data_IF_215217772757
#
_entry.id   IF_215217772757
#
_cell.length_a   1.000
_cell.length_b   1.000
_cell.length_c   1.000
_cell.angle_alpha   90.00
_cell.angle_beta   90.00
_cell.angle_gamma   90.00
#
_symmetry.space_group_name_H-M   'P 1'
#
loop_
_entity.id
_entity.type
_entity.pdbx_description
1 polymer ?
#
# COMPACT_ATOMS: atom_id res chain seq x y z
N UNK A 1 21.35 -41.27 7.05
CA UNK A 1 21.07 -40.19 5.78
C UNK A 1 19.33 -39.94 5.53
N UNK A 2 19.18 -40.70 4.74
CA UNK A 2 18.03 -40.65 3.85
C UNK A 2 16.86 -40.10 4.81
N UNK A 3 16.58 -41.23 6.12
CA UNK A 3 15.32 -41.22 6.86
C UNK A 3 15.50 -39.85 7.69
N UNK A 4 16.69 -39.02 8.13
CA UNK A 4 16.61 -37.73 8.84
C UNK A 4 16.37 -36.80 7.93
N UNK A 5 16.43 -36.69 6.38
CA UNK A 5 16.49 -35.66 5.12
C UNK A 5 14.80 -35.80 4.99
N UNK A 6 14.06 -36.94 5.28
CA UNK A 6 12.81 -37.11 5.21
C UNK A 6 11.79 -37.15 6.51
N UNK A 7 12.92 -36.73 7.43
CA UNK A 7 11.92 -36.47 8.68
C UNK A 7 12.27 -35.11 9.12
N UNK A 8 13.19 -34.22 8.16
CA UNK A 8 13.26 -32.70 7.95
C UNK A 8 12.65 -32.02 7.03
N UNK A 9 11.82 -32.50 5.83
CA UNK A 9 11.06 -31.88 5.11
C UNK A 9 10.47 -30.85 4.81
N UNK A 10 9.62 -30.72 6.16
CA UNK A 10 9.26 -29.31 6.18
C UNK A 10 10.33 -28.16 6.15
N UNK A 11 11.97 -28.02 7.52
CA UNK A 11 12.72 -27.17 7.07
C UNK A 11 13.30 -27.09 5.85
N UNK A 12 13.87 -28.20 5.52
CA UNK A 12 14.34 -28.28 4.07
C UNK A 12 13.37 -27.42 2.99
N UNK A 13 11.97 -27.90 3.04
CA UNK A 13 11.24 -26.94 2.39
C UNK A 13 11.59 -25.76 2.44
N UNK A 14 11.48 -25.21 3.45
CA UNK A 14 11.78 -23.87 3.73
C UNK A 14 13.05 -22.72 3.71
N UNK A 15 14.25 -23.98 3.54
CA UNK A 15 15.24 -23.80 3.07
C UNK A 15 15.40 -23.68 1.39
N UNK A 16 14.72 -24.34 1.02
CA UNK A 16 14.66 -24.25 -0.49
C UNK A 16 14.10 -23.21 -1.03
N UNK A 17 12.70 -22.74 -0.41
CA UNK A 17 12.37 -21.53 -0.74
C UNK A 17 12.94 -20.07 -0.78
N UNK A 18 14.05 -20.24 0.76
CA UNK A 18 14.63 -19.00 0.91
C UNK A 18 15.77 -19.26 -0.46
N UNK A 19 16.22 -19.72 -1.10
CA UNK A 19 17.08 -20.02 -1.79
C UNK A 19 16.41 -19.91 -3.36
N UNK A 20 15.60 -20.33 -3.53
CA UNK A 20 14.91 -19.57 -4.98
C UNK A 20 14.55 -18.20 -4.59
N UNK A 21 14.21 -17.62 -3.67
CA UNK A 21 13.78 -16.49 -3.61
C UNK A 21 15.06 -15.39 -3.23
N UNK A 22 15.78 -16.21 -2.93
CA UNK A 22 17.38 -15.15 -3.31
C UNK A 22 17.96 -15.20 -4.47
N UNK A 23 17.47 -16.34 -5.07
CA UNK A 23 17.86 -16.52 -6.78
C UNK A 23 17.01 -15.35 -7.94
N UNK A 24 15.89 -14.49 -7.08
CA UNK A 24 15.46 -13.96 -7.78
C UNK A 24 13.85 -14.28 -8.61
N UNK A 25 14.18 -15.24 -8.00
CA UNK A 25 12.66 -16.30 -8.86
C UNK A 25 11.30 -15.65 -8.03
N UNK A 26 10.22 -15.65 -9.39
CA UNK A 26 8.87 -14.51 -8.60
C UNK A 26 8.20 -15.82 -7.41
N UNK A 27 8.03 -14.68 -6.42
CA UNK A 27 7.45 -15.45 -4.83
C UNK A 27 6.36 -16.29 -4.86
N UNK A 28 5.66 -16.14 -6.09
CA UNK A 28 4.28 -17.00 -6.22
C UNK A 28 4.43 -17.98 -6.58
N UNK A 29 5.09 -18.14 -7.50
CA UNK A 29 5.82 -19.45 -8.06
C UNK A 29 7.11 -20.27 -7.36
N UNK A 30 7.34 -19.68 -6.96
CA UNK A 30 8.70 -20.44 -5.49
C UNK A 30 8.05 -21.00 -4.76
N UNK A 31 6.93 -20.34 -4.02
CA UNK A 31 5.88 -20.57 -3.09
C UNK A 31 5.18 -22.14 -3.50
N UNK A 32 4.45 -21.56 -4.38
CA UNK A 32 3.59 -22.68 -4.94
C UNK A 32 4.44 -24.05 -5.24
N UNK A 33 5.52 -23.63 -5.99
CA UNK A 33 6.26 -24.79 -6.91
C UNK A 33 7.11 -25.57 -5.97
N UNK A 34 7.54 -25.07 -4.81
CA UNK A 34 8.63 -25.60 -3.72
C UNK A 34 7.71 -26.62 -2.96
N UNK A 35 6.29 -26.06 -2.70
CA UNK A 35 5.35 -26.47 -1.90
C UNK A 35 4.95 -28.00 -2.52
N UNK A 36 4.57 -27.61 -4.03
CA UNK A 36 4.12 -29.48 -4.58
C UNK A 36 5.12 -30.30 -4.72
N UNK A 37 6.07 -29.66 -4.92
CA UNK A 37 7.52 -30.27 -4.99
C UNK A 37 8.07 -31.33 -3.95
N UNK A 38 7.60 -30.85 -2.79
CA UNK A 38 7.61 -31.43 -0.92
C UNK A 38 6.56 -32.12 -0.67
N UNK A 39 5.39 -31.87 -0.90
CA UNK A 39 4.34 -32.43 -1.16
C UNK A 39 4.31 -34.24 -1.87
N UNK A 40 4.75 -33.73 -3.30
CA UNK A 40 4.76 -34.90 -3.51
C UNK A 40 5.89 -36.02 -3.26
N UNK A 41 7.03 -35.25 -3.17
CA UNK A 41 8.12 -35.83 -2.15
C UNK A 41 7.17 -36.78 -0.88
N UNK A 42 6.77 -35.89 -0.18
CA UNK A 42 5.90 -35.64 1.53
C UNK A 42 5.38 -37.25 1.13
N UNK A 43 4.35 -37.53 -0.20
CA UNK A 43 3.25 -38.24 -0.76
C UNK A 43 4.05 -39.86 -1.12
N UNK A 44 5.26 -39.59 -1.66
CA UNK A 44 5.85 -40.54 -2.16
C UNK A 44 6.71 -41.26 -1.11
N UNK A 45 7.04 -40.68 0.50
CA UNK A 45 7.59 -41.22 1.54
C UNK A 45 6.70 -41.37 2.45
N UNK A 46 5.43 -41.32 2.01
CA UNK A 46 4.44 -41.84 3.09
C UNK A 46 4.62 -40.44 4.47
N UNK A 47 5.57 -39.37 4.70
CA UNK A 47 5.07 -38.33 5.61
C UNK A 47 4.76 -36.76 5.08
N UNK A 48 3.38 -37.21 3.59
CA UNK A 48 2.49 -36.35 3.44
C UNK A 48 0.89 -37.19 3.30
N UNK A 49 0.16 -36.43 3.93
CA UNK A 49 -1.21 -37.22 3.73
C UNK A 49 -1.92 -36.23 2.58
N UNK A 50 -2.62 -37.16 1.18
CA UNK A 50 -2.91 -36.10 0.38
C UNK A 50 -4.30 -35.59 0.70
N UNK A 51 -4.88 -35.89 1.31
CA UNK A 51 -6.20 -35.08 2.48
C UNK A 51 -6.17 -33.75 1.90
N UNK A 52 -4.62 -33.04 2.47
CA UNK A 52 -4.36 -31.99 2.62
C UNK A 52 -4.76 -31.32 1.31
N UNK A 53 -3.77 -32.08 0.72
CA UNK A 53 -3.69 -31.39 -1.13
C UNK A 53 -5.81 -31.75 -1.59
N UNK A 54 -6.29 -32.29 -1.26
CA UNK A 54 -7.85 -32.02 -1.70
C UNK A 54 -8.71 -31.31 -1.19
N UNK A 55 -8.35 -30.63 0.60
CA UNK A 55 -8.63 -29.33 1.21
C UNK A 55 -7.84 -28.33 0.37
N UNK A 56 -7.31 -28.26 -0.85
CA UNK A 56 -6.64 -26.81 -0.89
C UNK A 56 -7.68 -26.04 -1.44
N UNK A 57 -8.51 -26.82 -2.72
CA UNK A 57 -9.56 -25.59 -3.58
C UNK A 57 -10.37 -25.07 -2.61
N UNK A 58 -10.92 -26.10 -1.54
CA UNK A 58 -12.03 -25.07 -0.32
C UNK A 58 -11.11 -24.31 -0.04
N UNK A 59 -10.12 -24.31 0.86
CA UNK A 59 -9.32 -23.35 1.35
C UNK A 59 -8.96 -22.19 0.52
N UNK A 60 -8.35 -22.36 -0.70
CA UNK A 60 -8.43 -20.81 -1.22
C UNK A 60 -10.08 -20.24 -1.90
N UNK A 61 -11.11 -21.01 -1.90
CA UNK A 61 -12.51 -20.24 -2.22
C UNK A 61 -13.14 -20.40 -0.87
N UNK A 62 -12.89 -20.37 -0.16
CA UNK A 62 -13.49 -20.54 1.59
C UNK A 62 -12.97 -19.35 2.40
N UNK A 63 -11.71 -19.98 2.25
CA UNK A 63 -10.80 -19.23 2.84
C UNK A 63 -9.92 -17.71 2.93
N UNK A 64 -9.76 -17.40 1.38
CA UNK A 64 -8.23 -16.55 0.59
C UNK A 64 -10.14 -15.25 -0.37
N UNK A 65 -10.72 -16.41 -1.32
CA UNK A 65 -11.10 -15.13 -2.41
C UNK A 65 -12.58 -14.61 -1.92
N UNK A 66 -12.97 -14.90 -0.93
CA UNK A 66 -14.37 -14.74 -0.25
C UNK A 66 -14.15 -13.01 0.82
N UNK A 67 -12.62 -13.07 1.17
CA UNK A 67 -12.69 -11.97 2.39
C UNK A 67 -12.32 -10.79 1.59
N UNK A 68 -13.68 -10.19 2.36
CA UNK A 68 -13.96 -8.43 1.94
C UNK A 68 -13.03 -7.28 1.80
N UNK A 69 -11.85 -7.92 2.86
CA UNK A 69 -10.52 -6.89 2.54
C UNK A 69 -9.78 -7.07 1.85
N UNK A 70 -9.56 -7.78 1.05
CA UNK A 70 -8.82 -8.13 -0.53
C UNK A 70 -9.72 -7.39 -1.56
N UNK A 71 -10.87 -7.00 -1.39
CA UNK A 71 -11.23 -5.93 -2.29
C UNK A 71 -10.47 -4.86 -2.23
N UNK A 72 -10.23 -4.20 -1.11
CA UNK A 72 -9.27 -3.27 -0.86
C UNK A 72 -7.80 -3.06 -1.56
N UNK A 73 -7.38 -4.13 -1.54
CA UNK A 73 -6.34 -4.30 -2.53
C UNK A 73 -5.76 -3.85 -3.79
N UNK A 74 -7.06 -4.10 -4.70
CA UNK A 74 -6.99 -3.74 -5.92
C UNK A 74 -7.41 -2.30 -6.15
N UNK A 75 -8.31 -1.60 -5.52
CA UNK A 75 -8.39 -0.35 -4.87
C UNK A 75 -7.36 0.96 -4.24
N UNK A 76 -6.92 0.30 -3.93
CA UNK A 76 -5.56 0.89 -3.29
C UNK A 76 -4.45 0.90 -4.40
N UNK A 77 -4.57 -0.75 -5.35
CA UNK A 77 -3.50 -0.50 -6.03
C UNK A 77 -3.88 0.44 -7.14
N UNK A 78 -5.10 0.30 -7.61
CA UNK A 78 -5.21 1.68 -8.02
C UNK A 78 -5.50 3.04 -7.96
N UNK A 79 -5.73 3.64 -6.82
CA UNK A 79 -5.24 5.22 -6.31
C UNK A 79 -3.74 5.12 -6.74
N UNK A 80 -2.87 4.22 -6.01
CA UNK A 80 -1.27 4.64 -5.69
C UNK A 80 -1.01 4.43 -7.53
N UNK A 81 -0.90 3.51 -8.42
CA UNK A 81 -0.65 3.39 -9.85
C UNK A 81 -1.38 4.85 -10.50
N UNK A 82 -2.47 5.69 -10.06
CA UNK A 82 -2.92 6.53 -10.72
C UNK A 82 -2.56 8.04 -10.14
N UNK A 83 -2.06 8.15 -9.00
CA UNK A 83 -1.07 8.51 -8.55
C UNK A 83 -0.03 9.38 -9.02
N UNK A 84 0.48 8.34 -9.23
CA UNK A 84 1.98 8.02 -9.50
C UNK A 84 2.41 8.37 -11.32
N UNK A 85 1.00 7.91 -12.02
CA UNK A 85 0.64 7.93 -13.40
C UNK A 85 0.22 9.60 -13.57
N UNK A 86 -0.05 10.40 -12.73
CA UNK A 86 -0.80 11.84 -12.58
C UNK A 86 0.69 13.00 -12.34
N UNK A 87 1.77 12.50 -12.64
CA UNK A 87 3.02 13.42 -12.52
C UNK A 87 3.00 14.09 -11.41
N UNK A 88 2.18 13.90 -10.28
CA UNK A 88 2.45 14.45 -9.04
C UNK A 88 4.10 14.49 -8.65
N UNK A 89 4.62 12.87 -8.62
CA UNK A 89 5.80 12.81 -8.12
C UNK A 89 7.08 13.85 -8.79
N UNK A 90 6.84 13.40 -10.16
CA UNK A 90 7.61 15.08 -10.81
C UNK A 90 7.50 15.99 -10.47
N UNK A 91 6.27 16.82 -10.40
CA UNK A 91 5.79 18.59 -9.56
C UNK A 91 6.44 18.48 -8.00
N UNK A 92 5.67 17.28 -7.42
CA UNK A 92 6.57 17.11 -5.81
C UNK A 92 8.17 17.27 -5.94
N UNK A 93 9.02 16.86 -6.70
CA UNK A 93 10.34 16.60 -6.58
C UNK A 93 10.97 18.08 -7.21
N UNK A 94 10.31 18.49 -8.04
CA UNK A 94 10.91 20.38 -8.70
C UNK A 94 10.53 21.05 -7.54
N UNK A 95 9.25 20.77 -7.10
CA UNK A 95 9.08 21.91 -6.21
C UNK A 95 9.91 21.68 -4.54
N UNK A 96 9.74 20.52 -4.19
CA UNK A 96 10.45 20.46 -2.70
C UNK A 96 12.10 20.64 -3.31
N UNK A 97 12.53 20.34 -4.02
CA UNK A 97 13.99 20.42 -4.61
C UNK A 97 14.17 22.18 -5.38
N UNK A 98 13.41 23.28 -5.20
CA UNK A 98 13.47 23.87 -5.34
C UNK A 98 13.46 25.02 -4.03
N UNK A 99 12.54 24.46 -2.73
CA UNK A 99 12.38 24.58 -1.69
C UNK A 99 13.54 24.73 -0.67
N UNK A 100 14.02 23.29 -0.56
CA UNK A 100 15.01 23.07 -0.17
C UNK A 100 16.83 22.77 -0.87
N UNK A 101 16.69 23.48 -1.86
CA UNK A 101 17.40 23.47 -3.09
C UNK A 101 18.74 24.26 -2.50
N UNK A 102 18.63 25.29 -1.75
CA UNK A 102 19.97 25.97 -1.37
C UNK A 102 20.38 25.80 0.41
N UNK A 103 19.31 24.23 0.65
CA UNK A 103 20.35 24.20 2.18
C UNK A 103 21.13 22.82 1.83
N UNK A 104 22.11 23.01 2.21
CA UNK A 104 22.86 21.41 2.19
C UNK A 104 21.97 20.48 2.74
N UNK A 105 22.46 19.73 1.63
CA UNK A 105 21.62 18.02 1.36
C UNK A 105 20.09 18.15 1.21
N UNK A 106 19.72 19.57 0.74
CA UNK A 106 18.16 19.67 0.01
C UNK A 106 17.72 19.07 -0.63
N UNK A 107 18.18 18.91 -1.30
CA UNK A 107 17.70 17.41 -2.60
C UNK A 107 17.76 16.37 -1.78
N UNK A 108 18.33 15.79 -0.85
CA UNK A 108 18.42 14.92 -0.51
C UNK A 108 17.05 14.65 0.63
N UNK A 109 16.59 15.93 1.06
CA UNK A 109 15.43 16.23 2.26
C UNK A 109 14.33 15.65 1.10
N UNK A 110 14.50 16.68 0.07
CA UNK A 110 13.25 15.94 -0.99
C UNK A 110 13.28 15.08 -1.63
N UNK A 111 14.03 14.32 -1.59
CA UNK A 111 14.35 12.54 -1.92
C UNK A 111 13.41 12.15 -0.88
N UNK A 112 13.85 12.02 0.58
CA UNK A 112 12.87 11.83 1.74
C UNK A 112 11.69 11.84 1.63
N UNK A 113 11.10 13.41 1.57
CA UNK A 113 10.19 13.76 2.21
C UNK A 113 8.79 13.64 0.28
N UNK A 114 9.24 13.56 -0.43
CA UNK A 114 8.39 13.32 -1.50
C UNK A 114 8.32 11.68 -1.52
N UNK A 115 9.53 10.74 -1.39
CA UNK A 115 9.38 9.19 -1.25
C UNK A 115 8.76 8.48 -0.11
N UNK A 116 8.58 9.89 1.00
CA UNK A 116 7.73 9.28 2.01
C UNK A 116 5.88 9.78 2.08
N UNK A 117 5.56 10.80 0.43
CA UNK A 117 4.24 11.33 0.77
C UNK A 117 3.88 10.11 -0.77
N UNK A 118 4.68 10.03 -1.49
CA UNK A 118 5.01 8.94 -2.66
C UNK A 118 4.45 7.11 -2.09
N UNK A 119 5.06 7.34 -1.03
CA UNK A 119 5.06 5.77 0.13
C UNK A 119 3.52 5.53 0.42
N UNK A 120 2.91 6.80 1.09
CA UNK A 120 1.92 6.85 1.35
C UNK A 120 0.45 6.66 0.77
N UNK A 121 1.08 6.97 -0.45
CA UNK A 121 -0.10 6.76 -1.68
C UNK A 121 -0.34 5.42 -2.69
N UNK A 122 1.15 4.96 -2.54
CA UNK A 122 1.47 4.34 -3.74
C UNK A 122 1.35 2.47 -3.07
N UNK A 123 2.08 2.44 -2.19
CA UNK A 123 2.62 1.16 -1.62
C UNK A 123 3.32 0.21 -2.06
N UNK A 124 4.17 0.32 -3.16
CA UNK A 124 4.23 -0.31 -4.14
C UNK A 124 6.28 0.22 -4.15
N UNK A 125 7.04 -0.63 -3.54
CA UNK A 125 8.41 -0.62 -3.53
C UNK A 125 9.37 -0.59 -4.79
N UNK A 126 8.77 -0.78 -5.58
CA UNK A 126 10.03 -1.38 -6.94
C UNK A 126 9.16 -0.51 -7.70
N UNK A 127 8.06 0.18 -8.20
CA UNK A 127 8.04 1.46 -8.89
C UNK A 127 8.44 2.50 -8.20
N UNK A 128 8.11 3.12 -6.99
CA UNK A 128 8.45 4.29 -6.07
C UNK A 128 9.93 3.81 -6.47
N UNK A 129 10.79 3.01 -6.10
CA UNK A 129 12.00 3.04 -6.14
C UNK A 129 12.67 3.56 -7.69
N UNK A 130 12.33 2.98 -9.09
CA UNK A 130 12.41 2.91 -10.47
C UNK A 130 12.15 4.75 -10.85
N UNK A 131 10.92 4.97 -10.32
CA UNK A 131 10.63 6.19 -10.31
C UNK A 131 11.42 6.74 -10.27
N UNK A 132 11.83 7.16 -8.68
CA UNK A 132 12.67 8.15 -8.06
C UNK A 132 14.36 7.54 -8.69
N UNK A 133 14.54 6.96 -8.81
CA UNK A 133 15.69 6.65 -9.05
C UNK A 133 15.82 6.91 -10.66
N UNK A 134 15.25 6.97 -11.22
CA UNK A 134 14.92 7.61 -13.09
C UNK A 134 15.27 8.95 -12.88
N UNK A 135 14.43 9.86 -12.10
CA UNK A 135 14.00 11.00 -12.07
C UNK A 135 14.90 12.00 -11.03
N UNK A 136 15.51 11.54 -10.25
CA UNK A 136 16.19 12.24 -8.72
C UNK A 136 17.76 11.50 -8.74
N UNK A 137 17.63 10.29 -9.38
CA UNK A 137 19.18 10.41 -9.44
C UNK A 137 20.16 11.22 -10.06
N UNK A 138 19.45 10.90 -11.49
CA UNK A 138 20.87 11.99 -12.17
C UNK A 138 20.95 13.24 -11.93
N UNK A 139 19.65 14.09 -11.82
CA UNK A 139 19.42 15.65 -10.97
C UNK A 139 20.79 15.04 -9.76
N UNK A 140 20.67 14.40 -8.66
CA UNK A 140 21.67 14.16 -7.42
C UNK A 140 22.92 14.51 -8.28
N UNK A 141 23.40 13.32 -9.01
CA UNK A 141 24.56 12.74 -9.63
C UNK A 141 25.47 14.41 -10.14
N UNK A 142 24.57 14.89 -11.32
CA UNK A 142 25.00 16.06 -11.68
C UNK A 142 25.50 17.45 -11.01
N UNK A 143 24.64 17.76 -9.55
CA UNK A 143 24.98 18.72 -8.89
C UNK A 143 25.54 18.25 -7.66
N UNK A 144 26.38 17.22 -8.25
CA UNK A 144 27.44 16.70 -6.90
C UNK A 144 27.63 15.62 -6.17
N UNK A 145 26.38 15.57 -5.75
CA UNK A 145 26.03 14.47 -4.59
C UNK A 145 26.37 13.37 -4.51
N UNK A 146 27.37 12.85 -3.65
CA UNK A 146 28.00 11.52 -3.31
C UNK A 146 27.49 10.51 -3.46
N UNK A 147 27.49 9.65 -4.86
CA UNK A 147 26.84 8.31 -5.30
C UNK A 147 26.24 7.54 -4.70
N UNK A 148 26.44 7.11 -3.40
CA UNK A 148 26.18 6.26 -2.39
C UNK A 148 25.44 6.99 -1.32
N UNK A 149 25.48 8.33 -1.06
CA UNK A 149 24.49 8.75 -0.35
C UNK A 149 23.43 9.32 -1.28
N UNK A 150 23.34 9.61 -2.89
CA UNK A 150 22.01 9.31 -3.95
C UNK A 150 21.33 8.29 -3.47
N UNK A 151 22.22 7.04 -3.99
CA UNK A 151 21.30 5.55 -4.42
C UNK A 151 21.00 5.31 -2.91
N UNK A 152 21.58 5.29 -1.51
CA UNK A 152 21.35 5.02 -0.35
C UNK A 152 19.32 5.84 0.38
N UNK A 153 19.83 7.17 -0.23
CA UNK A 153 18.25 8.28 0.05
C UNK A 153 17.51 7.45 -0.64
N UNK A 154 17.50 7.40 -2.09
CA UNK A 154 16.41 6.85 -2.92
C UNK A 154 16.09 5.85 -2.44
N UNK A 155 17.21 4.42 -2.33
CA UNK A 155 16.73 3.52 -1.92
C UNK A 155 15.85 3.33 -0.62
N UNK A 156 16.07 4.02 0.39
CA UNK A 156 15.68 4.21 1.73
C UNK A 156 14.22 4.63 1.31
N UNK A 157 14.01 5.92 0.73
CA UNK A 157 13.13 6.47 0.70
C UNK A 157 12.08 5.84 0.06
N UNK A 158 12.48 4.75 -0.72
CA UNK A 158 11.67 4.44 -2.30
C UNK A 158 10.75 2.88 -1.56
N UNK A 159 11.64 2.39 -0.23
CA UNK A 159 10.89 1.35 0.76
C UNK A 159 10.29 1.82 2.12
N UNK A 160 9.86 2.97 1.83
CA UNK A 160 8.90 3.40 3.16
C UNK A 160 7.42 3.19 2.42
N UNK A 161 7.27 3.17 1.32
CA UNK A 161 5.80 2.45 1.18
C UNK A 161 5.50 1.30 1.37
N UNK A 162 6.24 0.39 2.39
CA UNK A 162 5.40 -0.86 2.96
C UNK A 162 4.96 -0.43 4.67
N UNK A 163 6.15 1.02 5.13
CA UNK A 163 5.45 0.65 6.53
C UNK A 163 4.27 2.19 6.63
N UNK A 164 4.40 2.95 5.87
CA UNK A 164 3.47 4.45 5.93
C UNK A 164 2.00 3.79 5.25
N UNK A 165 1.08 4.48 5.86
CA UNK A 165 -0.27 3.89 5.85
C UNK A 165 -0.58 5.21 4.98
N UNK A 166 -1.42 4.77 3.54
CA UNK A 166 -2.49 3.34 3.13
C UNK A 166 -1.20 2.28 2.88
N UNK A 167 -0.61 1.24 2.99
CA UNK A 167 0.30 0.20 3.00
C UNK A 167 -1.02 -1.01 2.43
N UNK A 168 -0.62 -1.59 1.06
CA UNK A 168 -0.75 -3.36 0.48
C UNK A 168 -0.78 -3.89 1.52
N UNK A 169 0.73 -4.23 1.98
CA UNK A 169 1.48 -5.21 2.78
C UNK A 169 0.85 -5.06 4.23
N UNK A 170 0.45 -3.78 4.96
CA UNK A 170 -0.47 -3.43 6.10
C UNK A 170 -1.53 -4.26 5.91
N UNK A 171 -2.12 -3.82 4.68
CA UNK A 171 -3.84 -4.78 4.53
C UNK A 171 -3.51 -6.00 4.64
N UNK A 172 -2.79 -6.53 3.96
CA UNK A 172 -2.90 -7.95 3.91
C UNK A 172 -2.20 -8.66 5.18
N UNK A 173 -1.47 -8.00 5.78
CA UNK A 173 -0.93 -8.20 7.27
C UNK A 173 -2.17 -8.56 8.32
N UNK A 174 -3.12 -7.33 7.76
CA UNK A 174 -3.74 -6.93 8.82
C UNK A 174 -5.23 -8.52 8.81
N UNK A 175 -4.82 -9.02 7.22
CA UNK A 175 -6.22 -10.08 7.28
C UNK A 175 -5.33 -11.36 8.08
N UNK A 176 -4.27 -11.61 7.92
CA UNK A 176 -3.43 -12.78 8.21
C UNK A 176 -3.63 -12.67 10.04
N UNK A 177 -3.19 -11.45 10.59
CA UNK A 177 -3.25 -11.22 11.93
C UNK A 177 -4.29 -11.69 12.49
N UNK A 178 -5.60 -10.76 12.14
CA UNK A 178 -6.72 -10.48 12.42
C UNK A 178 -6.97 -12.46 12.87
N UNK A 179 -6.92 -13.15 11.84
CA UNK A 179 -7.01 -14.72 11.87
C UNK A 179 -6.09 -15.40 12.72
N UNK A 180 -4.86 -15.17 13.03
CA UNK A 180 -4.08 -15.62 14.03
C UNK A 180 -4.40 -15.37 15.20
N UNK A 181 -4.89 -14.17 15.16
CA UNK A 181 -4.89 -13.40 17.04
C UNK A 181 -7.02 -14.23 17.44
N UNK A 182 -7.87 -14.10 16.63
CA UNK A 182 -8.86 -15.01 17.00
C UNK A 182 -8.49 -16.27 17.08
N UNK A 183 -7.63 -17.11 16.04
CA UNK A 183 -7.52 -18.61 16.38
C UNK A 183 -6.53 -18.48 18.34
N UNK A 184 -5.74 -17.96 18.03
CA UNK A 184 -5.00 -17.84 19.36
C UNK A 184 -5.78 -18.11 20.66
N UNK A 185 -7.25 -16.53 20.82
CA UNK A 185 -8.28 -16.26 21.47
C UNK A 185 -8.62 -17.84 21.73
N UNK A 186 -9.19 -18.48 20.63
CA UNK A 186 -10.24 -19.54 20.83
C UNK A 186 -9.44 -20.83 21.28
N UNK A 187 -7.89 -20.78 20.89
CA UNK A 187 -7.56 -22.07 21.43
C UNK A 187 -7.42 -21.63 23.85
N UNK A 188 -7.65 -20.22 23.75
CA UNK A 188 -7.33 -19.96 25.29
C UNK A 188 -8.73 -20.11 26.23
N UNK A 189 -9.88 -20.78 25.26
CA UNK A 189 -11.26 -20.53 25.62
C UNK A 189 -11.67 -18.94 25.37
N UNK A 190 -11.06 -18.39 24.95
CA UNK A 190 -11.89 -16.93 24.69
C UNK A 190 -13.16 -17.12 23.31
N UNK A 191 -14.24 -17.10 23.23
CA UNK A 191 -15.51 -17.63 22.33
C UNK A 191 -15.89 -15.84 21.80
N UNK A 192 -15.28 -15.22 22.73
CA UNK A 192 -15.71 -13.67 21.93
C UNK A 192 -14.53 -13.12 21.71
N UNK A 193 -13.56 -13.63 20.57
CA UNK A 193 -12.30 -12.95 20.32
C UNK A 193 -12.42 -11.35 19.77
N UNK A 194 -11.47 -10.76 20.16
CA UNK A 194 -11.32 -9.47 19.48
C UNK A 194 -10.69 -9.80 18.50
N UNK A 195 -10.63 -8.97 17.57
CA UNK A 195 -10.14 -8.91 16.13
C UNK A 195 -9.35 -7.75 15.68
N UNK A 196 -7.95 -7.86 15.36
CA UNK A 196 -6.78 -7.01 14.99
C UNK A 196 -7.36 -6.46 13.58
N UNK A 197 -7.67 -5.00 13.26
CA UNK A 197 -8.32 -4.16 11.42
C UNK A 197 -7.27 -3.57 11.42
N UNK A 198 -7.43 -3.39 10.11
CA UNK A 198 -6.47 -3.01 9.21
C UNK A 198 -6.37 -1.56 9.77
N UNK A 199 -7.30 -1.00 10.85
CA UNK A 199 -7.04 0.62 11.29
C UNK A 199 -6.41 0.15 12.06
N UNK A 200 -6.07 -0.35 13.22
CA UNK A 200 -5.51 -0.86 14.14
C UNK A 200 -3.85 -1.02 13.70
N UNK A 201 -3.76 -1.81 13.01
CA UNK A 201 -2.32 -2.09 11.88
C UNK A 201 -1.54 -0.75 11.52
N UNK A 202 -2.71 0.23 10.54
CA UNK A 202 -2.25 1.22 10.45
C UNK A 202 -2.41 2.65 11.37
N UNK A 203 -2.98 2.65 12.29
CA UNK A 203 -2.65 3.18 13.51
C UNK A 203 -1.19 2.84 14.25
N UNK A 204 -0.82 1.65 14.23
CA UNK A 204 0.49 1.47 14.84
C UNK A 204 1.77 1.25 14.17
N UNK A 205 1.38 1.23 12.57
CA UNK A 205 2.16 1.60 11.67
C UNK A 205 2.76 2.97 11.78
N UNK A 206 2.17 3.93 11.80
CA UNK A 206 2.47 5.68 11.69
C UNK A 206 3.45 6.36 12.47
N UNK A 207 3.34 6.08 14.09
CA UNK A 207 4.76 6.43 14.68
C UNK A 207 6.44 5.69 13.88
N UNK A 208 6.09 4.37 14.00
CA UNK A 208 7.83 3.55 13.67
C UNK A 208 7.56 4.75 12.08
N UNK A 209 6.62 4.71 10.82
CA UNK A 209 7.31 5.24 9.64
C UNK A 209 7.76 6.81 9.73
N UNK A 210 6.81 7.40 10.63
CA UNK A 210 7.30 8.71 11.10
C UNK A 210 8.66 9.01 11.66
N UNK A 211 8.82 8.14 12.35
CA UNK A 211 10.32 7.91 13.27
C UNK A 211 11.45 7.48 11.92
N UNK A 212 11.39 6.61 11.06
CA UNK A 212 11.97 6.25 10.22
C UNK A 212 12.49 7.41 9.34
N UNK A 213 11.22 8.29 8.52
CA UNK A 213 11.40 9.31 7.72
C UNK A 213 11.94 10.42 8.91
N UNK A 214 11.59 10.99 9.83
CA UNK A 214 12.69 11.24 10.30
C UNK A 214 14.34 10.77 11.12
N UNK A 215 14.70 9.82 11.09
CA UNK A 215 15.92 8.98 11.08
C UNK A 215 16.04 9.47 9.56
N UNK A 216 15.96 9.42 8.36
CA UNK A 216 16.44 9.44 7.34
C UNK A 216 16.81 10.90 6.74
N UNK A 217 15.77 12.10 7.60
CA UNK A 217 16.25 13.01 7.34
C UNK A 217 17.17 14.11 7.91
N UNK A 218 17.43 13.45 9.52
CA UNK A 218 18.77 13.07 10.24
C UNK A 218 19.64 12.73 9.63
N UNK A 219 19.96 11.58 9.20
CA UNK A 219 20.66 11.00 8.95
C UNK A 219 21.57 12.05 7.56
N UNK A 220 20.37 12.00 6.57
CA UNK A 220 20.88 13.05 5.68
C UNK A 220 21.75 14.66 6.17
N UNK A 221 20.85 14.84 7.02
CA UNK A 221 21.74 16.46 7.77
C UNK A 221 22.89 16.24 8.57
N UNK A 222 22.93 15.00 9.21
CA UNK A 222 24.35 14.69 9.82
C UNK A 222 26.25 14.74 8.77
N UNK A 223 25.25 13.85 7.75
CA UNK A 223 26.31 13.90 6.56
C UNK A 223 26.37 15.19 5.64
N UNK A 224 25.47 16.64 5.57
CA UNK A 224 25.32 17.39 4.41
C UNK A 224 26.09 18.16 5.62
N UNK A 225 26.29 18.10 7.10
CA UNK A 225 26.80 18.84 8.05
C UNK A 225 28.44 18.63 8.07
N UNK A 226 28.51 16.74 8.25
CA UNK A 226 29.92 16.21 8.43
C UNK A 226 31.07 16.39 7.10
N UNK A 227 30.27 16.62 6.19
CA UNK A 227 30.80 16.35 4.76
C UNK A 227 29.67 17.08 3.38
N UNK A 228 30.15 18.58 3.71
CA UNK A 228 29.65 19.18 2.83
C UNK A 228 29.57 19.07 1.35
N UNK A 229 30.62 17.92 0.61
CA UNK A 229 31.26 18.34 -0.54
C UNK A 229 30.47 17.16 -1.26
N UNK A 230 29.90 15.89 0.15
CA UNK A 230 29.23 14.79 -0.35
C UNK A 230 27.62 15.30 -0.53
N UNK A 231 27.24 16.34 -0.30
CA UNK A 231 25.89 17.20 -0.46
C UNK A 231 25.86 18.45 -0.31
N UNK A 232 26.07 18.90 -1.06
CA UNK A 232 26.34 20.29 -2.05
C UNK A 232 24.93 20.96 -1.86
N UNK A 233 25.30 22.18 -1.36
CA UNK A 233 23.89 23.12 -1.48
C UNK A 233 23.97 23.78 -2.77
N UNK A 234 22.58 23.77 -3.44
CA UNK A 234 22.11 24.11 -4.70
C UNK A 234 22.50 25.81 -4.91
N UNK A 235 22.90 26.42 -5.31
CA UNK A 235 23.52 28.07 -5.84
C UNK A 235 21.78 28.72 -6.28
N UNK A 236 21.46 29.76 -5.53
CA UNK A 236 20.30 29.95 -5.50
C UNK A 236 20.31 30.48 -7.38
N UNK A 237 19.33 30.84 -8.47
CA UNK A 237 19.65 31.27 -9.37
C UNK A 237 18.45 32.55 -9.23
N UNK A 238 18.53 33.72 -9.79
CA UNK A 238 17.70 34.92 -9.58
C UNK A 238 16.41 34.11 -10.49
N UNK A 239 15.70 34.43 -9.61
CA UNK A 239 14.09 33.84 -9.78
C UNK A 239 13.86 32.37 -9.02
N UNK A 240 14.83 31.71 -8.62
CA UNK A 240 14.77 30.48 -7.73
C UNK A 240 13.56 30.64 -6.15
N UNK A 241 12.29 32.02 -6.28
CA UNK A 241 11.66 32.18 -5.00
C UNK A 241 10.66 31.55 -5.82
N UNK A 242 11.07 29.97 -4.50
CA UNK A 242 9.42 29.03 -4.79
C UNK A 242 8.63 30.17 -3.61
N UNK A 243 7.65 30.27 -4.41
CA UNK A 243 6.46 31.00 -3.98
C UNK A 243 5.96 29.54 -2.82
N UNK A 244 5.37 29.95 -1.40
CA UNK A 244 4.81 29.28 -0.31
C UNK A 244 3.20 28.74 -0.97
N UNK A 245 2.74 29.50 -2.26
CA UNK A 245 1.45 29.22 -2.72
C UNK A 245 1.74 28.23 -3.97
N UNK A 246 2.93 28.16 -4.47
CA UNK A 246 3.23 26.93 -5.41
C UNK A 246 3.38 25.42 -4.99
N UNK A 247 4.36 24.96 -3.49
CA UNK A 247 4.27 24.46 -2.37
C UNK A 247 3.11 24.02 -2.31
N UNK A 248 2.26 24.84 -1.71
CA UNK A 248 0.54 24.57 -1.38
C UNK A 248 -0.22 23.98 -1.93
N UNK A 249 0.08 24.40 -3.49
CA UNK A 249 -0.79 23.86 -4.47
C UNK A 249 -0.32 22.60 -4.77
N UNK A 250 0.91 22.33 -4.75
CA UNK A 250 1.23 20.79 -4.84
C UNK A 250 1.38 19.77 -4.17
N UNK A 251 1.08 20.10 -2.75
CA UNK A 251 1.58 19.47 -1.54
C UNK A 251 -0.24 18.99 -1.23
N UNK A 252 -1.02 20.13 -0.77
CA UNK A 252 -2.31 20.04 -0.54
C UNK A 252 -3.02 18.97 -0.97
N UNK A 253 -3.43 18.76 -2.70
CA UNK A 253 -3.99 17.95 -2.98
C UNK A 253 -3.57 16.59 -2.44
N UNK A 254 -2.81 15.73 -2.99
CA UNK A 254 -2.22 14.01 -2.00
C UNK A 254 -2.26 14.33 -0.73
N UNK A 255 -1.75 15.42 -0.08
CA UNK A 255 -1.97 15.43 1.17
C UNK A 255 -3.49 14.93 2.00
N UNK A 256 -4.68 16.18 1.32
CA UNK A 256 -5.65 16.01 1.51
C UNK A 256 -6.26 14.67 1.60
N UNK A 257 -6.11 14.09 0.04
CA UNK A 257 -6.34 12.63 -0.22
C UNK A 257 -6.02 11.45 0.73
N UNK A 258 -4.27 11.51 1.01
CA UNK A 258 -4.58 10.81 2.23
C UNK A 258 -5.00 10.81 3.49
N UNK A 259 -5.32 11.95 3.85
CA UNK A 259 -5.91 12.43 4.96
C UNK A 259 -6.82 12.08 5.21
N UNK A 260 -7.92 12.00 4.01
CA UNK A 260 -9.56 11.68 4.06
C UNK A 260 -9.51 10.04 4.19
N UNK A 261 -8.30 8.96 3.40
CA UNK A 261 -8.40 8.06 3.30
C UNK A 261 -8.16 7.30 4.99
N UNK A 262 -7.01 7.81 5.17
CA UNK A 262 -6.70 7.17 6.86
C UNK A 262 -7.18 7.97 7.82
N UNK A 263 -7.77 9.03 7.41
CA UNK A 263 -8.93 9.91 8.34
C UNK A 263 -9.72 8.80 8.75
N UNK A 264 -10.08 8.80 7.03
CA UNK A 264 -11.79 8.01 7.61
C UNK A 264 -11.48 6.19 8.22
N UNK A 265 -10.78 6.14 7.83
CA UNK A 265 -10.27 4.45 8.67
C UNK A 265 -10.06 4.60 9.94
N UNK A 266 -8.92 5.70 10.48
CA UNK A 266 -8.57 5.79 12.22
C UNK A 266 -9.50 6.40 12.56
N UNK A 267 -10.67 6.56 12.11
CA UNK A 267 -12.38 7.43 13.39
C UNK A 267 -12.81 6.28 12.69
N UNK A 268 -12.76 5.22 12.45
CA UNK A 268 -13.54 4.09 12.49
C UNK A 268 -14.87 4.97 11.20
N UNK A 269 -14.23 5.58 10.68
CA UNK A 269 -15.52 6.08 9.87
C UNK A 269 -16.11 5.07 8.86
N UNK A 270 -14.85 4.86 8.16
CA UNK A 270 -15.27 3.63 6.72
C UNK A 270 -14.25 2.19 7.23
N UNK A 271 -14.80 1.68 6.16
CA UNK A 271 -13.74 0.26 6.09
C UNK A 271 -12.78 0.60 5.31
N UNK A 272 -11.69 -0.34 5.02
CA UNK A 272 -10.17 -0.08 4.22
C UNK A 272 -11.29 -0.24 3.21
N UNK A 273 -11.89 -0.98 2.76
CA UNK A 273 -13.13 -1.29 1.41
C UNK A 273 -13.14 -0.05 0.71
N UNK A 274 -14.19 0.61 1.44
CA UNK A 274 -14.93 2.27 1.45
C UNK A 274 -13.79 2.81 1.44
N UNK A 275 -12.59 3.17 2.40
CA UNK A 275 -11.92 4.16 2.00
C UNK A 275 -10.49 4.29 0.68
N UNK A 276 -10.35 2.93 0.33
CA UNK A 276 -10.09 2.60 -0.83
C UNK A 276 -10.92 3.39 -2.02
N UNK A 277 -11.83 2.62 -1.83
CA UNK A 277 -12.73 3.03 -3.16
C UNK A 277 -12.60 4.72 -3.29
N UNK A 278 -13.27 5.22 -1.76
CA UNK A 278 -12.83 7.13 -2.13
C UNK A 278 -11.41 7.04 -2.50
N UNK A 279 -10.83 6.99 -2.09
CA UNK A 279 -9.25 6.94 -2.58
C UNK A 279 -8.77 6.69 -4.18
N UNK A 280 -9.43 5.62 -4.42
CA UNK A 280 -9.50 5.52 -5.99
C UNK A 280 -10.63 6.45 -7.02
N UNK A 281 -11.24 6.95 -6.08
CA UNK A 281 -12.24 8.10 -7.04
C UNK A 281 -12.01 9.01 -6.67
N UNK A 282 -11.09 9.58 -5.81
CA UNK A 282 -10.15 11.36 -5.29
C UNK A 282 -9.08 10.91 -6.33
N UNK A 283 -8.31 10.10 -6.42
CA UNK A 283 -7.16 10.16 -7.56
C UNK A 283 -7.33 9.57 -9.29
N UNK A 284 -8.43 9.67 -8.76
CA UNK A 284 -9.57 9.68 -10.74
C UNK A 284 -9.73 11.19 -10.35
N UNK A 285 -10.36 11.44 -9.82
CA UNK A 285 -10.49 13.01 -9.87
C UNK A 285 -9.70 14.03 -9.98
N UNK A 286 -8.65 13.95 -9.37
CA UNK A 286 -7.46 14.56 -8.67
C UNK A 286 -6.87 14.21 -10.25
N UNK A 287 -5.90 13.17 -11.03
CA UNK A 287 -5.71 13.08 -11.90
C UNK A 287 -6.54 14.13 -13.34
N UNK A 288 -7.82 13.63 -13.28
CA UNK A 288 -8.23 14.09 -14.09
C UNK A 288 -8.53 15.66 -14.37
N UNK A 289 -8.66 16.21 -12.64
CA UNK A 289 -8.11 17.75 -13.08
C UNK A 289 -7.02 18.10 -13.24
N UNK A 290 -6.20 17.52 -13.00
CA UNK A 290 -4.59 18.37 -13.17
C UNK A 290 -3.99 17.46 -14.70
N UNK A 291 -4.54 16.79 -15.28
CA UNK A 291 -3.96 16.35 -16.67
C UNK A 291 -5.31 16.70 -17.93
N UNK A 292 -4.94 16.61 -19.04
CA UNK A 292 -5.69 16.83 -20.08
C UNK A 292 -5.23 18.63 -20.10
N UNK A 293 -6.28 18.54 -21.11
CA UNK A 293 -6.39 20.26 -21.53
C UNK A 293 -7.16 21.45 -20.81
N UNK A 294 -6.15 22.80 -20.38
CA UNK A 294 -6.27 23.66 -19.15
C UNK A 294 -7.87 24.25 -19.32
N UNK A 295 -8.09 24.74 -20.61
CA UNK A 295 -9.51 25.52 -21.63
C UNK A 295 -10.59 24.77 -21.34
N UNK A 296 -10.89 23.33 -21.46
CA UNK A 296 -11.44 22.32 -21.46
C UNK A 296 -12.57 22.72 -20.46
N UNK A 297 -14.12 22.91 -20.91
CA UNK A 297 -14.94 23.01 -20.00
C UNK A 297 -15.65 22.01 -19.23
N UNK A 298 -14.87 21.05 -19.60
CA UNK A 298 -14.75 19.60 -18.97
C UNK A 298 -14.11 19.77 -17.39
N UNK A 299 -13.05 20.22 -16.81
CA UNK A 299 -12.20 20.62 -15.89
C UNK A 299 -13.21 21.50 -14.73
N UNK A 300 -14.16 21.95 -15.11
CA UNK A 300 -15.10 22.82 -14.25
C UNK A 300 -15.97 21.78 -13.88
N UNK A 301 -16.26 20.68 -14.32
CA UNK A 301 -17.32 19.51 -14.18
C UNK A 301 -16.54 18.65 -12.89
N UNK A 302 -15.21 18.03 -13.58
CA UNK A 302 -14.16 18.04 -12.42
C UNK A 302 -14.31 18.47 -10.87
N UNK A 303 -13.76 19.72 -11.08
CA UNK A 303 -14.15 19.94 -10.01
C UNK A 303 -15.42 20.71 -9.40
N UNK A 304 -16.36 20.60 -9.69
CA UNK A 304 -17.94 21.29 -9.32
C UNK A 304 -18.08 19.12 -8.76
N UNK A 305 -17.89 18.28 -9.71
CA UNK A 305 -18.57 17.15 -8.94
C UNK A 305 -17.32 16.55 -7.81
N UNK A 306 -16.37 16.89 -7.57
CA UNK A 306 -15.31 16.80 -6.50
C UNK A 306 -16.19 17.35 -5.07
N UNK A 307 -16.34 18.52 -5.47
CA UNK A 307 -17.09 19.55 -4.14
C UNK A 307 -18.27 18.84 -4.17
N UNK A 308 -19.10 18.39 -5.26
CA UNK A 308 -20.33 17.82 -5.01
C UNK A 308 -19.82 16.09 -4.02
N UNK A 309 -19.03 15.62 -4.34
CA UNK A 309 -19.01 14.43 -3.26
C UNK A 309 -18.28 14.42 -1.92
N UNK A 310 -17.62 15.65 -2.11
CA UNK A 310 -16.62 15.88 -0.58
C UNK A 310 -18.61 16.42 0.02
N UNK A 311 -19.35 17.18 -0.29
CA UNK A 311 -20.59 17.20 0.19
C UNK A 311 -21.51 16.37 0.34
N UNK A 312 -21.32 15.39 -0.48
CA UNK A 312 -22.05 13.84 0.00
C UNK A 312 -21.43 12.97 1.18
N UNK A 313 -20.69 13.56 1.19
CA UNK A 313 -19.54 13.04 2.49
C UNK A 313 -20.09 13.51 3.88
N UNK A 314 -20.09 14.96 3.24
CA UNK A 314 -20.37 15.63 4.59
C UNK A 314 -21.66 15.45 5.05
N UNK A 315 -22.77 15.18 4.30
CA UNK A 315 -23.79 15.58 4.43
C UNK A 315 -24.33 13.99 5.06
N UNK A 316 -23.34 12.93 4.99
CA UNK A 316 -23.86 11.47 5.36
C UNK A 316 -23.07 11.68 6.42
N UNK A 317 -22.64 12.27 7.25
CA UNK A 317 -22.26 12.70 8.70
C UNK A 317 -23.33 12.98 9.47
N UNK A 318 -23.88 13.95 8.77
CA UNK A 318 -25.14 14.79 9.60
C UNK A 318 -26.45 14.08 9.81
N UNK A 319 -26.90 13.61 8.99
CA UNK A 319 -27.89 12.98 8.72
C UNK A 319 -28.10 11.45 8.23
N UNK A 320 -28.54 10.96 9.04
CA UNK A 320 -28.93 9.14 8.34
C UNK A 320 -29.26 8.95 7.00
N UNK A 321 -28.66 8.95 6.21
CA UNK A 321 -29.09 8.62 4.51
C UNK A 321 -29.76 7.02 4.45
N UNK A 322 -29.96 6.39 5.23
CA UNK A 322 -29.97 4.81 5.17
C UNK A 322 -31.76 4.81 4.65
N UNK A 323 -31.48 4.31 3.41
CA UNK A 323 -33.19 3.96 2.47
C UNK A 323 -33.53 3.01 3.72
N UNK A 324 -35.16 2.97 3.03
CA UNK A 324 -35.90 1.47 3.64
C UNK A 324 -36.50 2.00 5.63
N UNK A 325 -36.39 3.00 6.12
CA UNK A 325 -36.73 3.53 7.32
C UNK A 325 -38.45 3.35 7.38
N UNK A 326 -38.79 3.11 8.47
CA UNK A 326 -39.95 3.21 8.34
C UNK A 326 -40.67 4.86 8.82
N UNK A 327 -39.90 5.24 9.41
CA UNK A 327 -40.24 6.62 9.99
C UNK A 327 -39.18 7.57 9.62
N UNK A 328 -38.98 8.26 8.22
CA UNK A 328 -37.94 9.87 7.95
C UNK A 328 -38.52 10.43 8.21
N UNK A 329 -37.78 11.72 8.90
CA UNK A 329 -38.44 13.32 8.99
C UNK A 329 -38.33 14.03 8.05
N UNK A 330 -38.88 15.23 8.32
CA UNK A 330 -38.90 16.02 7.05
C UNK A 330 -37.88 16.56 6.38
N UNK A 331 -37.23 17.03 7.18
CA UNK A 331 -35.57 16.63 7.13
C UNK A 331 -34.31 15.80 6.08
N UNK A 332 -35.12 14.81 6.97
CA UNK A 332 -34.06 13.28 6.53
C UNK A 332 -34.41 13.12 4.45
N UNK A 333 -35.75 13.90 4.86
CA UNK A 333 -36.37 13.51 3.64
C UNK A 333 -35.87 13.90 2.00
N UNK A 334 -35.74 15.73 2.20
CA UNK A 334 -34.98 16.26 1.79
C UNK A 334 -33.38 16.21 1.70
N UNK A 335 -32.70 15.75 2.82
CA UNK A 335 -31.14 15.44 2.87
C UNK A 335 -31.05 14.20 1.76
N UNK A 336 -31.92 12.93 1.53
CA UNK A 336 -31.61 11.95 0.96
C UNK A 336 -32.27 12.38 -0.55
N UNK A 337 -32.40 14.00 -1.04
CA UNK A 337 -32.85 13.70 -2.21
C UNK A 337 -32.24 14.89 -2.52
N UNK A 338 -31.58 15.65 -1.96
CA UNK A 338 -30.22 16.65 -1.43
C UNK A 338 -28.79 15.58 -2.08
N UNK A 339 -28.89 14.72 -1.51
CA UNK A 339 -27.71 13.47 -1.47
C UNK A 339 -27.91 12.77 -3.20
N UNK A 340 -28.65 12.47 -3.68
CA UNK A 340 -29.08 11.87 -4.61
C UNK A 340 -28.88 13.36 -5.63
N UNK A 341 -28.87 14.14 -5.70
CA UNK A 341 -28.62 15.50 -6.69
C UNK A 341 -26.94 15.78 -6.37
N UNK A 342 -26.05 15.64 -5.53
CA UNK A 342 -25.40 15.35 -5.00
C UNK A 342 -24.12 14.44 -5.77
N UNK A 343 -24.71 13.06 -5.66
CA UNK A 343 -24.29 11.79 -6.12
C UNK A 343 -24.33 12.17 -7.64
N UNK A 344 -25.52 12.69 -8.15
CA UNK A 344 -25.50 12.96 -9.85
C UNK A 344 -24.60 13.80 -10.36
N UNK A 345 -24.47 14.92 -9.96
CA UNK A 345 -23.19 15.64 -10.02
C UNK A 345 -21.74 14.90 -9.90
N UNK A 346 -21.26 14.35 -8.90
CA UNK A 346 -20.44 13.41 -8.52
C UNK A 346 -20.32 12.48 -9.85
N UNK A 347 -20.93 12.03 -9.90
CA UNK A 347 -20.57 10.97 -11.34
C UNK A 347 -20.32 11.82 -12.74
N UNK A 348 -20.96 12.71 -12.58
CA UNK A 348 -21.13 13.58 -13.85
C UNK A 348 -19.02 14.17 -13.97
N UNK A 349 -19.17 14.33 -13.02
CA UNK A 349 -17.81 14.96 -12.65
C UNK A 349 -16.59 13.83 -12.71
N UNK A 350 -17.03 12.96 -12.56
CA UNK A 350 -16.16 10.96 -12.59
C UNK A 350 -15.97 11.15 -13.97
N UNK A 351 -17.02 11.20 -14.82
CA UNK A 351 -17.27 10.43 -16.08
C UNK A 351 -16.43 11.34 -17.26
N UNK A 352 -16.41 12.91 -16.53
CA UNK A 352 -15.42 14.18 -16.94
C UNK A 352 -14.26 13.95 -16.79
N UNK A 353 -13.79 13.39 -15.44
CA UNK A 353 -12.41 12.79 -15.21
C UNK A 353 -12.22 11.96 -16.38
N UNK A 354 -12.73 11.01 -16.17
CA UNK A 354 -12.26 9.61 -17.03
C UNK A 354 -12.18 9.80 -18.76
N UNK A 355 -13.06 10.99 -19.00
CA UNK A 355 -12.67 11.73 -20.23
C UNK A 355 -11.46 12.39 -20.91
N UNK A 356 -11.32 13.21 -19.63
CA UNK A 356 -10.07 13.68 -19.51
C UNK A 356 -8.57 12.85 -19.86
N UNK A 357 -9.06 11.64 -18.62
CA UNK A 357 -7.89 11.00 -18.92
C UNK A 357 -7.79 9.82 -20.17
N UNK A 358 -8.78 10.00 -20.66
CA UNK A 358 -8.93 9.00 -22.07
C UNK A 358 -7.98 8.68 -23.05
N UNK A 359 -7.58 10.30 -23.73
CA UNK A 359 -6.82 10.62 -24.50
C UNK A 359 -4.77 10.49 -24.16
N UNK A 360 -4.88 10.57 -22.81
CA UNK A 360 -3.72 11.02 -22.31
C UNK A 360 -3.59 8.96 -22.40
N UNK A 361 -4.07 7.78 -22.72
CA UNK A 361 -4.14 6.58 -22.09
C UNK A 361 -3.59 6.02 -20.79
N UNK A 362 -4.03 7.06 -19.84
CA UNK A 362 -3.81 7.28 -18.15
C UNK A 362 -4.19 5.51 -17.69
N UNK A 363 -5.35 5.85 -17.87
CA UNK A 363 -6.72 5.00 -17.68
C UNK A 363 -6.19 3.33 -18.49
N UNK A 364 -6.03 3.38 -19.37
CA UNK A 364 -5.43 2.06 -19.82
C UNK A 364 -3.99 1.87 -19.06
N UNK A 365 -3.17 2.19 -19.18
CA UNK A 365 -1.76 2.49 -18.04
C UNK A 365 -1.77 2.08 -16.79
N UNK A 366 -3.11 3.02 -15.83
CA UNK A 366 -3.49 2.51 -14.84
C UNK A 366 -4.19 1.33 -14.56
N UNK A 367 -5.44 0.62 -15.52
CA UNK A 367 -6.02 -0.46 -15.28
C UNK A 367 -5.34 -1.66 -15.64
N UNK A 368 -4.09 -1.55 -16.09
CA UNK A 368 -3.57 -2.45 -16.62
C UNK A 368 -2.18 -2.86 -15.39
N UNK A 369 -1.57 -1.78 -14.77
CA UNK A 369 -0.87 -1.67 -13.67
C UNK A 369 -1.37 -2.78 -12.77
N UNK A 370 -2.36 -2.03 -11.98
CA UNK A 370 -2.92 -2.29 -11.49
C UNK A 370 -3.84 -3.85 -11.55
N UNK A 371 -4.09 -4.25 -12.60
CA UNK A 371 -4.48 -5.80 -12.81
C UNK A 371 -3.31 -6.43 -12.84
N UNK A 372 -1.92 -6.34 -13.52
CA UNK A 372 -0.96 -6.78 -12.97
C UNK A 372 -0.33 -6.86 -11.67
N UNK A 373 -0.03 -5.74 -10.71
CA UNK A 373 -0.02 -5.62 -9.21
C UNK A 373 -1.41 -6.85 -8.49
N UNK A 374 -2.15 -6.20 -8.65
CA UNK A 374 -3.10 -7.11 -7.80
C UNK A 374 -3.65 -8.25 -8.22
N UNK A 375 -3.18 -8.99 -9.45
CA UNK A 375 -2.75 -10.69 -10.04
C UNK A 375 -2.07 -10.71 -8.99
N UNK A 376 -0.73 -9.99 -9.27
CA UNK A 376 0.62 -10.81 -8.39
C UNK A 376 0.50 -10.63 -7.16
N UNK A 377 -0.21 -9.92 -6.41
CA UNK A 377 -0.36 -10.02 -5.05
C UNK A 377 -1.47 -11.28 -4.65
N UNK A 378 -2.24 -11.67 -5.43
CA UNK A 378 -3.58 -12.90 -4.96
C UNK A 378 -2.73 -13.89 -5.76
N UNK A 379 -2.06 -14.11 -6.51
CA UNK A 379 -1.47 -15.50 -6.66
C UNK A 379 -0.35 -15.63 -5.82
N UNK A 380 0.62 -14.68 -5.09
CA UNK A 380 1.61 -14.73 -3.78
C UNK A 380 0.32 -15.32 -2.54
N UNK A 381 -0.94 -15.11 -2.64
CA UNK A 381 -1.78 -15.67 -1.38
C UNK A 381 -1.99 -16.73 -1.35
N UNK A 382 -2.35 -17.09 -2.78
CA UNK A 382 -2.45 -18.43 -3.48
C UNK A 382 -1.37 -19.70 -3.21
N UNK A 383 -0.10 -18.89 -3.42
CA UNK A 383 1.11 -19.95 -3.14
C UNK A 383 1.56 -19.75 -1.86
N UNK A 384 1.38 -18.58 -0.94
CA UNK A 384 1.44 -18.62 0.46
C UNK A 384 0.33 -19.50 1.18
N UNK A 385 -0.75 -19.63 0.77
CA UNK A 385 -1.69 -20.08 1.07
C UNK A 385 -1.06 -21.91 0.90
N UNK A 386 -0.91 -22.24 -0.08
CA UNK A 386 -0.15 -23.72 -0.54
C UNK A 386 1.07 -24.16 0.57
N UNK A 387 1.64 -23.10 -0.18
CA UNK A 387 3.04 -23.30 1.14
C UNK A 387 2.79 -23.85 2.54
N UNK A 388 2.02 -22.88 3.32
CA UNK A 388 1.36 -23.07 4.61
C UNK A 388 1.29 -24.60 4.74
N UNK A 389 0.00 -24.88 3.86
CA UNK A 389 -0.67 -26.09 3.90
C UNK A 389 0.48 -27.44 3.80
N UNK A 390 1.18 -27.44 3.18
CA UNK A 390 2.04 -28.47 3.05
C UNK A 390 2.78 -28.57 3.97
N UNK A 391 3.78 -26.93 4.59
CA UNK A 391 4.09 -26.51 5.04
C UNK A 391 3.92 -27.40 6.86
N UNK A 392 2.54 -27.64 6.84
CA UNK A 392 1.96 -28.08 8.03
C UNK A 392 1.62 -29.68 8.39
N UNK A 393 1.25 -29.97 6.64
CA UNK A 393 1.12 -31.38 6.60
C UNK A 393 2.38 -31.97 6.96
N UNK A 394 3.52 -31.43 6.93
CA UNK A 394 4.72 -32.35 6.82
C UNK A 394 5.42 -32.05 8.49
N UNK A 395 4.37 -31.65 9.33
CA UNK A 395 4.84 -31.65 10.56
C UNK A 395 5.52 -30.78 10.98
N UNK A 396 5.24 -29.26 10.26
CA UNK A 396 6.44 -27.91 10.10
C UNK A 396 5.87 -27.29 11.25
N UNK A 397 4.32 -26.98 12.02
CA UNK A 397 3.61 -26.90 12.80
C UNK A 397 4.10 -27.34 14.53
N UNK A 398 4.38 -28.26 14.35
CA UNK A 398 5.19 -29.45 15.21
C UNK A 398 6.71 -28.91 15.89
N UNK A 399 7.49 -28.44 14.20
CA UNK A 399 8.61 -28.47 14.49
C UNK A 399 9.07 -26.65 15.16
N UNK A 400 7.90 -26.16 14.71
CA UNK A 400 8.15 -24.46 14.70
C UNK A 400 7.69 -24.32 16.68
N UNK A 401 7.16 -25.32 17.10
CA UNK A 401 6.15 -25.37 18.23
C UNK A 401 7.15 -26.01 19.50
N UNK A 402 8.39 -26.88 19.48
CA UNK A 402 9.44 -27.61 19.52
C UNK A 402 10.54 -26.49 19.40
N UNK A 403 10.84 -25.88 18.83
CA UNK A 403 11.70 -24.60 18.76
C UNK A 403 11.80 -23.73 19.38
N UNK A 404 10.00 -22.95 19.60
CA UNK A 404 9.75 -22.06 20.60
C UNK A 404 9.62 -22.57 22.09
N UNK A 405 9.02 -23.48 22.42
CA UNK A 405 9.03 -23.92 23.85
C UNK A 405 10.43 -24.26 24.12
N UNK A 406 11.37 -24.50 23.16
CA UNK A 406 13.08 -24.93 23.79
C UNK A 406 13.74 -23.75 24.11
N UNK A 407 12.97 -22.45 23.51
CA UNK A 407 13.87 -21.03 23.65
C UNK A 407 13.46 -20.58 24.79
N UNK A 408 12.36 -20.97 25.51
CA UNK A 408 11.29 -20.37 26.37
C UNK A 408 10.60 -19.58 25.94
N UNK A 409 10.42 -19.28 24.78
CA UNK A 409 9.25 -18.54 24.37
C UNK A 409 7.22 -19.54 24.32
N UNK A 410 6.65 -18.74 24.18
CA UNK A 410 5.27 -19.47 24.26
C UNK A 410 5.02 -19.38 23.16
N UNK A 411 4.21 -21.01 22.46
CA UNK A 411 3.65 -21.15 21.32
C UNK A 411 2.36 -20.40 20.91
N UNK A 412 1.81 -19.89 21.81
CA UNK A 412 0.90 -18.67 21.96
C UNK A 412 0.41 -17.65 20.80
N UNK A 413 -0.54 -17.81 19.19
CA UNK A 413 -0.19 -17.03 18.37
C UNK A 413 0.81 -17.45 17.69
N UNK A 414 2.02 -18.09 18.01
CA UNK A 414 2.80 -18.37 17.18
C UNK A 414 2.35 -19.64 15.73
N UNK A 415 1.16 -20.83 16.13
CA UNK A 415 0.79 -21.33 15.27
C UNK A 415 -0.62 -21.01 14.91
#
# INVERSE_FOLDING_TARGET
MLDILLQNLDLLMFGVAILFLLSGYPVAFTLAGVALAFAGIGILSGEFDEAFLRAFPARIYGGVMTRQVLVAVPLFVFMGVMLERSKIAEELLETMGKLFGSLRGGLGFSVIIVGALLAASTGIVGATVVTMGLLSLPTMLKRGYAPELATGAIAASGTLGQIIPPSIVLVLLGDVMANAYASAQRTQGIFSPKTISVGDLFAGALLPGLLLVTLYISWVAIVAWLRPNAAPAIPKQPGDDTSISAVMHALLPPLALIFAVLGSILSGIATATDAAALGALGATLLAGYRLGNPAAKSRQWVAIGTIALIALLALSRVVDLRLGRAEISGLETIATAVAFVLLGIGGIGVVAALLRLWPSKVIHQVGRTTAEISSMVFVILIGATLFSLVFRGLGGDETIAAFLTQSGMTTTGAL
#
